data_IF_474830208261
#
_entry.id   IF_474830208261
#
_cell.length_a   1.000
_cell.length_b   1.000
_cell.length_c   1.000
_cell.angle_alpha   90.00
_cell.angle_beta   90.00
_cell.angle_gamma   90.00
#
_symmetry.space_group_name_H-M   'P 1'
#
loop_
_entity.id
_entity.type
_entity.pdbx_description
1 polymer ?
#
# COMPACT_ATOMS: atom_id res chain seq x y z
N UNK A 1 32.17 13.04 8.72
CA UNK A 1 31.42 13.63 8.11
C UNK A 1 29.96 13.07 8.03
N UNK A 2 29.51 13.03 9.14
CA UNK A 2 27.98 12.39 9.25
C UNK A 2 27.32 13.11 8.85
N UNK A 3 26.37 13.35 7.45
CA UNK A 3 25.47 14.10 7.47
C UNK A 3 24.27 13.72 7.24
N UNK A 4 23.49 14.16 8.37
CA UNK A 4 21.59 14.80 8.59
C UNK A 4 20.83 13.79 7.58
N UNK A 5 20.92 12.63 8.18
CA UNK A 5 19.40 11.73 7.61
C UNK A 5 18.04 12.56 8.18
N UNK A 6 18.05 12.85 9.10
CA UNK A 6 16.70 13.73 10.23
C UNK A 6 15.86 14.68 9.14
N UNK A 7 16.74 15.55 8.61
CA UNK A 7 16.16 16.40 8.08
C UNK A 7 15.13 16.54 6.81
N UNK A 8 15.54 15.40 6.23
CA UNK A 8 14.75 14.89 4.67
C UNK A 8 13.39 13.99 4.80
N UNK A 9 13.25 13.65 6.55
CA UNK A 9 12.27 13.16 6.43
C UNK A 9 10.67 13.84 7.35
N UNK A 10 11.08 14.94 7.67
CA UNK A 10 10.23 15.91 8.35
C UNK A 10 9.33 16.46 7.11
N UNK A 11 10.28 17.28 6.16
CA UNK A 11 9.55 17.86 5.27
C UNK A 11 8.56 17.32 3.61
N UNK A 12 9.50 16.02 3.78
CA UNK A 12 8.66 14.90 3.13
C UNK A 12 7.32 14.56 3.74
N UNK A 13 7.25 14.76 4.95
CA UNK A 13 5.81 14.07 5.90
C UNK A 13 4.87 14.84 6.02
N UNK A 14 5.31 16.60 5.88
CA UNK A 14 4.16 17.77 5.88
C UNK A 14 4.19 17.93 4.23
N UNK A 15 4.72 17.53 3.67
CA UNK A 15 4.04 18.26 2.22
C UNK A 15 3.15 16.59 2.01
N UNK A 16 3.41 15.30 2.65
CA UNK A 16 2.68 14.35 2.40
C UNK A 16 1.32 14.79 3.22
N UNK A 17 1.13 15.30 4.34
CA UNK A 17 -0.03 15.15 4.72
C UNK A 17 -1.13 16.55 4.69
N UNK A 18 -0.81 17.76 4.30
CA UNK A 18 -1.19 18.63 2.73
C UNK A 18 -1.87 18.16 1.49
N UNK A 19 -1.06 17.31 1.35
CA UNK A 19 -1.65 16.62 0.04
C UNK A 19 -2.68 15.85 -0.16
N UNK A 20 -2.80 15.00 1.58
CA UNK A 20 -3.83 13.35 1.83
C UNK A 20 -4.46 14.69 2.01
N UNK A 21 -4.46 16.12 2.94
CA UNK A 21 -5.59 16.73 3.19
C UNK A 21 -6.27 17.47 1.65
N UNK A 22 -6.18 17.69 1.06
CA UNK A 22 -6.03 18.06 -0.17
C UNK A 22 -6.94 17.03 -1.25
N UNK A 23 -6.74 16.02 -1.19
CA UNK A 23 -7.46 14.89 -1.48
C UNK A 23 -8.51 14.33 -0.72
N UNK A 24 -8.71 14.42 0.13
CA UNK A 24 -9.77 14.56 0.78
C UNK A 24 -10.81 15.79 0.83
N UNK A 25 -10.28 16.80 0.57
CA UNK A 25 -11.24 17.81 0.38
C UNK A 25 -11.46 18.22 -1.05
N UNK A 26 -11.29 17.54 -2.36
CA UNK A 26 -11.43 17.77 -3.53
C UNK A 26 -12.58 16.15 -3.36
N UNK A 27 -12.36 14.96 -2.96
CA UNK A 27 -12.69 14.05 -3.13
C UNK A 27 -14.33 14.53 -2.62
N UNK A 28 -14.59 15.37 -1.45
CA UNK A 28 -15.97 15.44 -0.85
C UNK A 28 -16.20 14.92 1.27
N UNK A 29 -15.10 13.73 0.34
CA UNK A 29 -14.45 13.07 1.98
C UNK A 29 -14.32 14.21 3.14
N UNK A 30 -14.26 13.64 4.35
CA UNK A 30 -13.42 14.31 6.16
C UNK A 30 -12.68 13.45 5.75
N UNK A 31 -11.39 13.74 6.35
CA UNK A 31 -10.60 13.28 7.43
C UNK A 31 -11.04 12.77 8.68
N UNK A 32 -11.53 11.91 8.86
CA UNK A 32 -12.40 11.36 10.56
C UNK A 32 -10.90 11.20 11.18
N UNK A 33 -10.67 11.47 12.75
CA UNK A 33 -10.15 10.67 13.45
C UNK A 33 -9.63 9.06 13.46
N UNK A 34 -10.83 8.41 12.91
CA UNK A 34 -10.56 6.83 12.22
C UNK A 34 -9.95 7.17 11.60
N UNK A 35 -10.11 7.65 10.21
CA UNK A 35 -9.51 7.69 9.30
C UNK A 35 -7.41 7.96 9.44
N UNK A 36 -7.71 9.03 10.06
CA UNK A 36 -6.17 9.44 10.49
C UNK A 36 -5.56 7.85 10.95
N UNK A 37 -6.21 7.61 11.89
CA UNK A 37 -5.62 6.77 13.03
C UNK A 37 -5.53 5.42 11.69
N UNK A 38 -6.00 5.15 11.06
CA UNK A 38 -5.82 3.96 9.98
C UNK A 38 -4.66 4.53 8.96
N UNK A 39 -4.61 5.54 8.47
CA UNK A 39 -3.23 6.65 8.26
C UNK A 39 -2.25 6.26 8.77
N UNK A 40 -2.15 6.38 10.24
CA UNK A 40 -0.47 6.41 10.48
C UNK A 40 -0.24 4.35 11.16
N UNK A 41 -1.71 3.93 11.26
CA UNK A 41 -1.40 2.48 11.52
C UNK A 41 -0.37 1.49 10.16
N UNK A 42 -1.22 2.37 8.99
CA UNK A 42 -0.21 1.72 7.48
C UNK A 42 1.20 2.61 7.54
N UNK A 43 1.27 3.68 7.92
CA UNK A 43 2.80 3.77 8.19
C UNK A 43 3.20 3.28 8.97
N UNK A 44 3.36 2.83 10.16
CA UNK A 44 3.62 2.16 11.12
C UNK A 44 4.12 0.38 10.97
N UNK A 45 2.98 0.23 9.96
CA UNK A 45 3.03 -1.36 9.32
C UNK A 45 4.35 -1.32 8.33
N UNK A 46 4.91 -2.43 8.60
CA UNK A 46 5.96 -3.28 7.52
C UNK A 46 5.41 -3.61 6.36
N UNK A 47 6.13 -3.21 5.46
CA UNK A 47 5.49 -3.96 3.97
C UNK A 47 4.32 -3.55 3.65
N UNK A 48 3.61 -4.59 2.95
CA UNK A 48 1.92 -4.84 2.85
C UNK A 48 1.02 -5.13 3.83
N UNK A 49 0.29 -4.23 4.94
CA UNK A 49 -0.63 -4.73 5.75
C UNK A 49 -1.77 -5.04 5.34
N UNK A 50 -2.04 -6.19 5.73
CA UNK A 50 -3.85 -6.30 5.90
C UNK A 50 -4.70 -5.60 6.21
N UNK A 51 -5.58 -5.74 6.46
CA UNK A 51 -6.53 -5.13 6.76
C UNK A 51 -6.90 -5.31 8.50
N UNK A 52 -6.90 -6.71 8.51
CA UNK A 52 -6.79 -7.23 10.48
C UNK A 52 -5.56 -6.58 10.82
N UNK A 53 -4.12 -6.63 10.20
CA UNK A 53 -2.78 -6.36 10.17
C UNK A 53 -3.06 -4.58 11.27
N UNK A 54 -3.80 -3.88 10.38
CA UNK A 54 -4.01 -2.64 10.47
C UNK A 54 -4.46 -2.49 11.70
N UNK A 55 -6.48 -3.38 11.62
CA UNK A 55 -6.76 -3.30 12.87
C UNK A 55 -6.25 -3.63 14.35
N UNK A 56 -5.07 -4.67 14.48
CA UNK A 56 -4.31 -4.83 14.96
C UNK A 56 -3.67 -3.48 16.01
N UNK A 57 -3.46 -2.21 14.93
CA UNK A 57 -2.34 -1.64 15.51
C UNK A 57 -2.90 -1.14 16.27
N UNK A 58 -4.09 -0.30 15.05
CA UNK A 58 -5.57 0.79 15.28
C UNK A 58 -5.90 0.45 17.03
N UNK A 59 -5.95 -0.91 17.07
CA UNK A 59 -6.92 -1.40 18.25
C UNK A 59 -6.07 -1.13 19.50
N UNK A 60 -4.74 -1.18 19.25
CA UNK A 60 -4.02 -0.99 20.56
C UNK A 60 -4.08 0.72 20.72
N UNK A 61 -4.33 1.21 20.06
CA UNK A 61 -4.45 3.28 20.42
C UNK A 61 -6.00 3.10 20.55
N UNK A 62 -6.70 2.27 20.09
CA UNK A 62 -8.16 2.81 20.62
C UNK A 62 -8.74 1.59 20.34
N UNK A 63 -8.87 1.31 21.76
CA UNK A 63 -9.54 -0.60 22.16
C UNK A 63 -11.03 -0.64 21.64
N UNK A 64 -11.70 0.27 21.41
CA UNK A 64 -13.07 0.14 21.25
C UNK A 64 -13.19 0.00 19.88
N UNK A 65 -12.54 0.59 18.58
CA UNK A 65 -12.36 0.67 17.23
C UNK A 65 -13.22 -0.76 16.59
N UNK A 66 -13.73 -0.95 16.43
CA UNK A 66 -14.42 -2.29 15.32
C UNK A 66 -13.78 -2.47 13.87
N UNK A 67 -13.27 -3.93 13.04
CA UNK A 67 -13.12 -4.07 12.52
C UNK A 67 -13.54 -3.59 11.55
N UNK A 68 -14.68 -3.20 10.73
CA UNK A 68 -15.65 -2.65 10.01
C UNK A 68 -15.58 -1.57 9.64
N UNK A 69 -15.31 -0.52 11.18
CA UNK A 69 -14.78 0.42 10.58
C UNK A 69 -13.31 1.02 9.77
N UNK A 70 -12.27 -0.10 10.40
CA UNK A 70 -11.07 0.21 9.58
C UNK A 70 -11.47 -0.53 7.78
N UNK A 71 -12.31 -1.45 7.41
CA UNK A 71 -12.48 -1.57 6.26
C UNK A 71 -13.19 -0.47 5.25
N UNK A 72 -13.96 -0.18 6.16
CA UNK A 72 -14.83 1.51 5.61
C UNK A 72 -13.32 2.62 5.58
N UNK A 73 -13.00 2.64 6.66
CA UNK A 73 -11.46 3.60 6.07
C UNK A 73 -10.28 3.29 5.20
N UNK A 74 -10.25 1.96 4.94
CA UNK A 74 -9.42 1.73 3.68
C UNK A 74 -9.94 2.25 2.59
N UNK A 75 -11.68 1.42 2.67
CA UNK A 75 -12.10 1.54 1.13
C UNK A 75 -11.98 3.19 0.84
N UNK A 76 -12.59 4.16 1.97
CA UNK A 76 -12.29 5.18 0.92
C UNK A 76 -10.87 6.41 0.74
N UNK A 77 -9.96 5.73 1.64
CA UNK A 77 -8.59 5.89 1.29
C UNK A 77 -8.22 5.48 -0.02
N UNK A 78 -8.72 4.26 -0.52
CA UNK A 78 -8.28 3.65 -1.50
C UNK A 78 -9.14 4.43 -3.08
N UNK A 79 -10.04 4.76 -2.52
CA UNK A 79 -11.14 5.38 -3.66
C UNK A 79 -10.38 7.32 -3.84
N UNK A 80 -10.03 7.41 -2.79
CA UNK A 80 -9.43 8.59 -3.11
C UNK A 80 -8.38 8.64 -3.63
N UNK A 81 -7.64 7.57 -3.50
CA UNK A 81 -6.09 7.11 -4.72
C UNK A 81 -5.31 7.79 -3.27
N UNK A 82 -5.46 7.86 -2.31
CA UNK A 82 -4.28 7.72 -0.66
C UNK A 82 -3.94 6.86 -0.91
N UNK A 83 -4.15 5.68 -0.66
CA UNK A 83 -3.77 4.18 -0.59
C UNK A 83 -4.04 3.02 -1.73
N UNK A 84 -2.92 2.65 -2.23
CA UNK A 84 -3.25 1.45 -2.90
C UNK A 84 -3.58 0.30 -2.93
N UNK A 85 -4.17 -0.53 -3.17
CA UNK A 85 -3.97 -2.00 -2.90
C UNK A 85 -3.90 -3.33 -3.78
N UNK A 86 -3.34 -4.54 -3.60
CA UNK A 86 -3.15 -5.69 -4.32
C UNK A 86 -3.29 -7.02 -3.52
N UNK A 87 -3.82 -7.15 -4.66
CA UNK A 87 -4.72 -8.57 -4.32
C UNK A 87 -3.79 -9.88 -5.42
N UNK A 88 -4.06 -11.11 -4.48
CA UNK A 88 -3.08 -12.27 -5.00
C UNK A 88 -4.15 -13.34 -4.80
N UNK A 89 -4.12 -14.28 -5.34
CA UNK A 89 -4.74 -15.47 -5.05
C UNK A 89 -5.35 -15.78 -3.98
N UNK A 90 -6.16 -16.17 -3.27
CA UNK A 90 -6.25 -16.59 -2.27
C UNK A 90 -6.09 -16.27 -1.04
N UNK A 91 -5.52 -14.76 -0.99
CA UNK A 91 -4.87 -14.43 0.21
C UNK A 91 -5.47 -13.24 0.19
N UNK A 92 -5.70 -12.25 1.55
CA UNK A 92 -5.98 -11.36 1.96
C UNK A 92 -5.57 -10.26 1.36
N UNK A 93 -6.54 -8.98 1.00
CA UNK A 93 -6.11 -7.96 0.36
C UNK A 93 -4.75 -6.87 0.90
N UNK A 94 -3.79 -6.41 0.41
CA UNK A 94 -2.83 -5.82 0.87
C UNK A 94 -2.87 -4.35 0.48
N UNK A 95 -2.71 -3.68 1.86
CA UNK A 95 -2.79 -2.17 0.98
C UNK A 95 -1.05 -1.46 1.26
N UNK A 96 -1.18 -0.52 0.11
CA UNK A 96 0.16 0.30 -0.06
C UNK A 96 -0.04 1.58 0.15
N UNK A 97 0.98 2.39 0.71
CA UNK A 97 1.01 3.80 0.86
C UNK A 97 2.16 4.30 -0.67
N UNK A 98 2.57 3.23 -0.76
CA UNK A 98 3.35 3.54 -2.20
C UNK A 98 2.90 3.58 -2.95
N UNK A 99 2.29 4.70 -4.02
CA UNK A 99 1.55 4.87 -5.02
C UNK A 99 2.48 4.69 -6.15
N UNK A 100 3.61 4.51 -6.31
CA UNK A 100 4.51 4.76 -7.31
C UNK A 100 4.52 3.18 -7.82
N UNK A 101 5.14 3.15 -9.14
CA UNK A 101 4.40 1.68 -9.90
C UNK A 101 6.27 0.99 -9.32
N UNK A 102 5.74 -0.03 -9.02
CA UNK A 102 7.10 -0.95 -8.34
C UNK A 102 5.92 -1.94 -8.57
N UNK A 103 7.00 -3.21 -8.52
CA UNK A 103 7.14 -4.65 -8.37
C UNK A 103 7.05 -4.94 -6.70
N UNK A 104 6.04 -5.97 -6.72
CA UNK A 104 6.46 -6.99 -5.21
C UNK A 104 6.17 -8.21 -5.69
N UNK A 105 6.87 -9.03 -4.84
CA UNK A 105 6.60 -10.39 -4.94
C UNK A 105 5.98 -11.24 -3.62
N UNK A 106 5.17 -11.96 -3.72
CA UNK A 106 4.74 -12.36 -2.46
C UNK A 106 5.35 -13.89 -2.34
N UNK A 107 5.72 -14.09 -1.10
CA UNK A 107 5.86 -15.60 -0.89
C UNK A 107 4.66 -16.51 -0.96
N UNK A 108 4.74 -17.90 -1.85
CA UNK A 108 3.60 -19.03 -1.74
C UNK A 108 3.18 -19.63 -0.59
N UNK A 109 4.62 -19.70 0.50
CA UNK A 109 4.31 -20.51 1.44
C UNK A 109 4.32 -19.64 2.75
N UNK A 110 4.65 -18.34 3.22
CA UNK A 110 4.88 -17.74 4.45
C UNK A 110 4.08 -16.69 4.15
N UNK A 111 3.15 -16.16 2.90
CA UNK A 111 2.73 -14.91 2.71
C UNK A 111 3.47 -13.59 2.56
N UNK A 112 4.54 -13.67 2.97
CA UNK A 112 5.26 -12.06 2.94
C UNK A 112 5.56 -11.64 2.14
N UNK A 113 5.41 -10.25 1.42
CA UNK A 113 4.99 -9.60 0.55
C UNK A 113 6.27 -8.01 0.45
N UNK A 114 6.95 -8.51 -0.63
CA UNK A 114 8.78 -7.68 -0.38
C UNK A 114 8.55 -6.86 -1.70
N UNK A 115 8.84 -5.37 -1.48
CA UNK A 115 9.35 -4.78 -2.88
C UNK A 115 10.33 -5.64 -3.73
N UNK A 116 10.44 -5.21 -5.12
CA UNK A 116 11.40 -5.68 -5.92
C UNK A 116 12.02 -4.35 -6.31
N UNK A 117 13.62 -4.21 -5.58
CA UNK A 117 13.99 -3.05 -6.03
C UNK A 117 14.62 -2.87 -7.15
N UNK A 118 14.43 -1.87 -8.65
CA UNK A 118 14.96 -1.63 -9.86
C UNK A 118 14.46 -2.43 -10.74
N UNK A 119 13.17 -2.69 -10.55
CA UNK A 119 12.42 -3.35 -11.83
C UNK A 119 11.12 -2.40 -12.00
N UNK A 120 11.40 -1.89 -13.38
CA UNK A 120 10.04 -0.71 -13.62
C UNK A 120 9.23 -1.46 -14.81
N UNK A 121 8.16 -1.23 -14.25
CA UNK A 121 6.73 -1.72 -14.95
C UNK A 121 6.49 -0.97 -16.18
N UNK A 122 7.55 0.31 -16.50
CA UNK A 122 7.51 1.54 -17.22
C UNK A 122 7.48 1.20 -18.94
N UNK A 123 6.15 1.69 -19.20
CA UNK A 123 5.92 1.44 -20.78
C UNK A 123 5.14 -0.13 -21.23
N UNK A 124 4.69 -1.24 -19.84
CA UNK A 124 4.11 -2.66 -19.82
C UNK A 124 3.38 -2.10 -20.85
N UNK A 125 2.17 -1.77 -20.17
CA UNK A 125 1.00 -0.89 -21.25
C UNK A 125 1.05 -0.20 -22.35
N UNK A 126 1.89 -0.01 -22.68
CA UNK A 126 1.94 0.92 -24.11
C UNK A 126 2.55 -0.48 -24.72
N UNK A 127 3.86 -1.55 -24.05
CA UNK A 127 4.23 -2.62 -24.95
C UNK A 127 2.83 -3.38 -25.04
N UNK A 128 2.08 -3.90 -24.41
CA UNK A 128 0.80 -4.86 -24.53
C UNK A 128 0.10 -3.62 -25.71
N UNK A 129 -0.37 -2.57 -25.95
CA UNK A 129 -0.72 -2.04 -26.43
C UNK A 129 -0.70 -1.99 -28.38
N UNK A 130 0.73 -2.32 -28.39
CA UNK A 130 1.40 -2.42 -29.35
C UNK A 130 0.86 -3.44 -30.16
N UNK A 131 0.65 -4.76 -28.98
CA UNK A 131 0.56 -6.49 -29.40
C UNK A 131 -1.28 -6.64 -29.53
N UNK A 132 -1.99 -5.38 -29.16
CA UNK A 132 -3.17 -5.88 -29.19
C UNK A 132 -4.69 -4.89 -29.72
N UNK A 133 -5.58 -5.55 -30.49
CA UNK A 133 -6.40 -4.36 -30.70
C UNK A 133 -7.57 -3.67 -29.58
N UNK A 134 -6.85 -4.55 -28.75
CA UNK A 134 -7.98 -3.67 -27.21
C UNK A 134 -7.37 -2.33 -26.71
N UNK A 135 -8.42 -1.38 -25.89
CA UNK A 135 -8.11 -0.58 -25.54
C UNK A 135 -7.84 -0.68 -23.86
N UNK A 136 -6.27 -1.06 -23.86
CA UNK A 136 -5.51 -1.25 -22.63
C UNK A 136 -5.91 -0.26 -21.92
N UNK A 137 -6.99 -0.61 -20.46
CA UNK A 137 -7.08 0.59 -19.32
C UNK A 137 -6.21 -0.21 -18.58
N UNK A 138 -5.50 -0.70 -18.12
CA UNK A 138 -5.28 -1.50 -17.08
C UNK A 138 -4.49 -2.47 -17.39
N UNK A 139 -3.04 -2.49 -16.64
CA UNK A 139 -2.31 -3.88 -16.82
C UNK A 139 -1.69 -4.05 -15.17
N UNK A 140 -1.93 -5.28 -14.63
CA UNK A 140 -1.08 -5.65 -13.36
C UNK A 140 -0.30 -6.81 -13.51
N UNK A 141 0.60 -6.67 -12.65
CA UNK A 141 1.89 -8.22 -13.08
C UNK A 141 1.82 -8.41 -11.54
N UNK A 142 1.69 -9.86 -11.18
CA UNK A 142 1.39 -10.59 -10.17
C UNK A 142 3.28 -11.40 -10.23
N UNK A 143 3.60 -10.99 -9.23
CA UNK A 143 4.76 -11.95 -8.68
C UNK A 143 4.79 -12.83 -7.65
N UNK A 144 5.07 -14.03 -7.75
CA UNK A 144 5.06 -15.08 -6.44
C UNK A 144 6.61 -16.24 -6.53
N UNK A 145 6.49 -16.80 -5.43
CA UNK A 145 7.74 -17.43 -5.90
C UNK A 145 8.03 -17.67 -4.02
N UNK A 146 9.23 -18.06 -3.41
CA UNK A 146 10.04 -18.39 -2.23
C UNK A 146 10.78 -17.19 -2.00
N UNK A 147 10.71 -16.95 -0.52
CA UNK A 147 11.23 -15.88 0.12
C UNK A 147 12.79 -17.02 0.89
N UNK A 148 13.71 -16.63 0.86
CA UNK A 148 14.94 -16.74 1.52
C UNK A 148 15.04 -18.29 2.47
N UNK A 149 14.29 -17.56 3.98
CA UNK A 149 13.77 -18.50 4.75
C UNK A 149 13.18 -19.30 4.49
N UNK A 150 11.94 -19.30 4.08
CA UNK A 150 11.24 -20.79 2.83
C UNK A 150 11.83 -21.48 1.72
N UNK A 151 12.90 -20.85 0.91
CA UNK A 151 13.61 -21.90 0.18
C UNK A 151 14.79 -22.62 0.84
N UNK A 152 15.14 -22.14 1.85
CA UNK A 152 16.09 -23.37 2.67
C UNK A 152 15.48 -24.00 3.62
N UNK A 153 14.51 -24.28 3.80
CA UNK A 153 13.78 -25.28 3.84
C UNK A 153 13.04 -26.06 3.65
N UNK A 154 13.28 -26.29 1.99
CA UNK A 154 13.16 -27.30 1.06
C UNK A 154 13.66 -28.13 1.00
#
# INVERSE_FOLDING_TARGET
MVTNRATITEDKAASSEQSIKEMFRRSGYTLTSQRRAVLEALSEARGHPSAEDVYLIVKQKNPRVALGTVYQALSVLEEIGVIGSKHWSESPTRYDLNLEPHLDIRCERCGEVSEIPGVELTGLQERIRNHTPYEVTRAAVVVEGLCPACSERA
#
